data_IF_227800378292
#
_entry.id   IF_227800378292
#
_cell.length_a   1.000
_cell.length_b   1.000
_cell.length_c   1.000
_cell.angle_alpha   90.00
_cell.angle_beta   90.00
_cell.angle_gamma   90.00
#
_symmetry.space_group_name_H-M   'P 1'
#
loop_
_entity.id
_entity.type
_entity.pdbx_description
1 polymer ?
#
# COMPACT_ATOMS: atom_id res chain seq x y z
N UNK A 1 -48.44 24.41 -15.07
CA UNK A 1 -48.25 23.10 -14.40
C UNK A 1 -47.50 22.36 -14.89
N UNK A 2 -47.22 22.27 -16.26
CA UNK A 2 -45.93 21.52 -16.76
C UNK A 2 -44.42 21.81 -16.43
N UNK A 3 -44.15 23.66 -16.80
CA UNK A 3 -43.17 24.43 -16.52
C UNK A 3 -42.42 24.22 -15.26
N UNK A 4 -43.62 23.92 -14.21
CA UNK A 4 -42.92 23.74 -12.73
C UNK A 4 -42.15 21.99 -12.70
N UNK A 5 -42.85 21.13 -13.75
CA UNK A 5 -42.76 19.82 -13.44
C UNK A 5 -40.96 19.36 -13.90
N UNK A 6 -40.84 20.80 -15.11
CA UNK A 6 -39.23 20.54 -15.53
C UNK A 6 -38.52 21.02 -15.12
N UNK A 7 -38.73 22.37 -14.21
CA UNK A 7 -37.98 22.91 -13.38
C UNK A 7 -37.12 21.80 -11.98
N UNK A 8 -38.41 20.93 -11.51
CA UNK A 8 -38.28 20.30 -10.66
C UNK A 8 -37.74 19.13 -10.72
N UNK A 9 -37.79 18.73 -12.18
CA UNK A 9 -36.29 17.64 -12.61
C UNK A 9 -35.16 17.83 -13.31
N UNK A 10 -34.87 18.98 -13.44
CA UNK A 10 -34.07 19.51 -13.97
C UNK A 10 -33.22 19.69 -12.72
N UNK A 11 -33.29 20.74 -11.73
CA UNK A 11 -32.54 20.36 -10.14
C UNK A 11 -32.75 19.27 -9.37
N UNK A 12 -33.58 18.44 -9.41
CA UNK A 12 -33.30 16.81 -9.14
C UNK A 12 -32.27 15.65 -9.74
N UNK A 13 -31.72 16.70 -10.49
CA UNK A 13 -31.15 16.03 -12.01
C UNK A 13 -29.55 16.58 -11.40
N UNK A 14 -29.31 17.62 -10.67
CA UNK A 14 -28.31 18.51 -10.58
C UNK A 14 -28.02 18.03 -9.48
N UNK A 15 -28.83 18.00 -8.50
CA UNK A 15 -28.23 18.00 -7.11
C UNK A 15 -27.67 16.23 -6.64
N UNK A 16 -28.18 15.12 -7.80
CA UNK A 16 -27.38 13.84 -7.68
C UNK A 16 -26.16 13.66 -8.01
N UNK A 17 -25.78 14.88 -9.33
CA UNK A 17 -24.93 14.91 -10.38
C UNK A 17 -23.95 15.39 -9.16
N UNK A 18 -23.88 15.98 -8.30
CA UNK A 18 -23.23 16.65 -7.23
C UNK A 18 -22.88 15.97 -6.74
N UNK A 19 -24.17 15.64 -5.86
CA UNK A 19 -23.90 14.44 -4.41
C UNK A 19 -23.18 12.96 -5.21
N UNK A 20 -23.07 12.68 -6.54
CA UNK A 20 -22.46 11.58 -6.98
C UNK A 20 -21.00 12.58 -7.16
N UNK A 21 -20.45 13.32 -7.95
CA UNK A 21 -19.43 14.34 -8.05
C UNK A 21 -18.89 13.94 -6.68
N UNK A 22 -19.19 14.61 -5.59
CA UNK A 22 -19.13 14.76 -3.89
C UNK A 22 -18.33 13.12 -3.73
N UNK A 23 -19.37 12.27 -3.45
CA UNK A 23 -19.06 10.85 -3.46
C UNK A 23 -17.70 10.26 -3.87
N UNK A 24 -17.74 10.35 -5.36
CA UNK A 24 -16.63 9.91 -5.72
C UNK A 24 -15.42 10.56 -5.94
N UNK A 25 -14.96 11.71 -5.48
CA UNK A 25 -14.35 12.57 -4.61
C UNK A 25 -13.78 12.60 -3.33
N UNK A 26 -14.86 12.44 -2.59
CA UNK A 26 -14.48 11.97 -1.31
C UNK A 26 -13.94 10.38 -1.07
N UNK A 27 -14.21 9.52 -1.80
CA UNK A 27 -13.76 8.33 -2.05
C UNK A 27 -12.01 8.23 -2.86
N UNK A 28 -11.69 9.36 -2.91
CA UNK A 28 -10.64 9.53 -3.67
C UNK A 28 -9.40 9.90 -1.97
N UNK A 29 -10.16 10.16 -1.12
CA UNK A 29 -9.40 10.33 0.21
C UNK A 29 -8.98 9.09 0.77
N UNK A 30 -7.69 8.76 0.75
CA UNK A 30 -7.42 7.34 1.51
C UNK A 30 -7.47 7.65 2.48
N UNK A 31 -8.89 6.35 3.18
CA UNK A 31 -9.17 6.60 4.51
C UNK A 31 -7.59 6.27 5.46
N UNK A 32 -7.41 7.36 6.08
CA UNK A 32 -6.40 7.52 7.64
C UNK A 32 -7.01 6.48 8.70
N UNK A 33 -7.03 5.10 8.44
CA UNK A 33 -7.53 4.64 9.45
C UNK A 33 -5.66 4.79 10.19
N UNK A 34 -5.48 5.15 11.25
CA UNK A 34 -4.35 5.24 11.38
C UNK A 34 -4.25 3.75 12.46
N UNK A 35 -2.96 2.46 12.13
CA UNK A 35 -3.50 1.77 12.77
C UNK A 35 -2.21 1.85 14.09
N UNK A 36 -3.04 1.38 15.10
CA UNK A 36 -1.88 1.47 16.56
C UNK A 36 -1.23 0.45 16.57
N UNK A 37 0.25 0.30 16.55
CA UNK A 37 1.22 -0.39 16.15
C UNK A 37 1.01 -1.46 17.49
N UNK A 38 1.22 -3.06 17.44
CA UNK A 38 1.45 -3.89 17.88
C UNK A 38 2.32 -4.82 17.74
N UNK A 39 3.57 -4.32 18.67
CA UNK A 39 4.75 -5.16 18.58
C UNK A 39 4.88 -6.37 18.43
N UNK A 40 4.84 -6.98 17.33
CA UNK A 40 4.82 -8.78 17.89
C UNK A 40 6.49 -8.74 16.99
N UNK A 41 7.24 -8.94 18.07
CA UNK A 41 8.35 -9.72 18.08
C UNK A 41 8.24 -11.41 17.37
N UNK A 42 8.24 -11.36 16.62
CA UNK A 42 8.36 -12.56 15.35
C UNK A 42 10.38 -12.57 15.41
N UNK A 43 10.40 -13.79 16.27
CA UNK A 43 11.56 -14.13 16.30
C UNK A 43 12.13 -15.38 14.20
N UNK A 44 12.50 -14.71 13.32
CA UNK A 44 12.93 -14.63 12.30
C UNK A 44 13.54 -16.21 12.62
N UNK A 45 13.30 -17.01 12.03
CA UNK A 45 13.84 -18.49 12.05
C UNK A 45 15.13 -18.61 11.20
N UNK A 46 16.25 -19.17 11.70
CA UNK A 46 17.79 -19.23 11.24
C UNK A 46 17.61 -20.19 9.75
N UNK A 47 16.58 -20.62 9.60
CA UNK A 47 16.24 -21.57 8.12
C UNK A 47 16.04 -20.62 7.06
N UNK A 48 15.43 -19.43 7.33
CA UNK A 48 15.33 -18.56 6.87
C UNK A 48 16.49 -17.51 6.02
N UNK A 49 17.18 -17.41 6.68
CA UNK A 49 18.53 -16.45 6.90
C UNK A 49 19.47 -17.56 5.62
N UNK A 50 19.37 -18.82 6.07
CA UNK A 50 20.23 -19.43 5.02
C UNK A 50 19.67 -19.54 3.70
N UNK A 51 18.79 -19.40 3.23
CA UNK A 51 17.93 -19.57 1.48
C UNK A 51 18.04 -17.85 1.07
N UNK A 52 18.68 -16.72 2.44
CA UNK A 52 18.41 -15.65 1.88
C UNK A 52 20.22 -15.41 1.55
N UNK A 53 20.99 -15.66 1.74
CA UNK A 53 22.12 -16.26 1.63
C UNK A 53 22.89 -16.89 0.16
N UNK A 54 22.30 -17.77 -0.33
CA UNK A 54 22.62 -18.52 -1.47
C UNK A 54 21.82 -17.88 -2.66
N UNK A 55 21.04 -16.88 -2.66
CA UNK A 55 20.30 -16.14 -3.45
C UNK A 55 20.78 -14.76 -4.21
N UNK A 56 21.33 -14.30 -3.76
CA UNK A 56 22.08 -12.87 -3.82
C UNK A 56 20.94 -11.90 -3.33
N UNK A 57 20.47 -12.63 -2.49
CA UNK A 57 19.51 -11.05 -1.79
C UNK A 57 20.14 -10.55 -0.47
N UNK A 58 19.93 -9.00 0.03
CA UNK A 58 20.94 -8.41 0.88
C UNK A 58 19.97 -8.34 1.98
N UNK A 59 20.31 -9.19 3.05
CA UNK A 59 20.02 -8.76 4.48
C UNK A 59 19.98 -7.40 4.63
N UNK A 60 18.51 -6.27 4.74
CA UNK A 60 18.70 -5.00 5.37
C UNK A 60 17.80 -5.01 6.18
N UNK A 61 18.56 -4.28 7.30
CA UNK A 61 17.80 -3.82 8.94
C UNK A 61 16.44 -3.14 8.75
N UNK A 62 15.72 -3.73 9.27
CA UNK A 62 14.29 -2.76 9.59
C UNK A 62 14.59 -1.24 10.20
N UNK A 63 15.39 -0.72 10.87
CA UNK A 63 15.85 0.69 10.78
C UNK A 63 16.11 1.04 9.38
N UNK A 64 16.25 0.63 8.73
CA UNK A 64 17.19 1.07 7.19
C UNK A 64 15.99 1.55 6.47
N UNK A 65 15.01 0.43 6.41
CA UNK A 65 13.90 0.20 5.27
C UNK A 65 12.71 1.42 5.80
N UNK A 66 12.90 1.57 7.16
CA UNK A 66 12.10 3.08 7.91
C UNK A 66 12.61 3.82 7.61
N UNK A 67 14.02 4.54 7.49
CA UNK A 67 14.69 5.20 7.32
C UNK A 67 14.67 6.06 5.78
N UNK A 68 14.62 4.94 5.26
CA UNK A 68 14.37 5.25 3.35
C UNK A 68 13.02 5.43 2.76
N UNK A 69 11.73 5.10 4.06
CA UNK A 69 11.01 5.29 3.66
C UNK A 69 10.09 6.63 3.94
N UNK A 70 10.83 7.60 5.31
CA UNK A 70 10.24 7.94 6.01
C UNK A 70 9.24 7.49 6.76
N UNK A 71 9.63 6.40 7.30
CA UNK A 71 8.36 5.71 8.46
C UNK A 71 7.13 5.18 7.40
N UNK A 72 7.52 4.41 6.53
CA UNK A 72 6.51 4.29 5.27
C UNK A 72 5.04 5.43 5.20
N UNK A 73 6.20 6.56 4.65
CA UNK A 73 4.90 8.22 5.17
C UNK A 73 4.10 7.74 4.08
N UNK A 74 3.11 8.26 3.54
CA UNK A 74 2.14 8.18 2.45
C UNK A 74 2.89 9.19 1.07
N UNK A 75 3.33 10.28 1.45
CA UNK A 75 4.60 10.68 0.40
C UNK A 75 5.05 9.60 -0.30
N UNK A 76 5.97 8.93 0.09
CA UNK A 76 6.18 7.44 -0.36
C UNK A 76 5.63 6.42 -1.04
N UNK A 77 4.33 6.55 -0.88
CA UNK A 77 3.54 5.42 -1.52
C UNK A 77 3.20 5.24 -3.20
N UNK A 78 3.77 4.29 -3.65
CA UNK A 78 3.45 4.41 -5.41
C UNK A 78 2.58 3.38 -5.73
N UNK A 79 2.03 2.37 -4.85
CA UNK A 79 0.94 1.39 -5.61
C UNK A 79 0.79 0.50 -4.79
N UNK A 80 -0.55 -0.09 -4.65
CA UNK A 80 -1.03 -1.46 -3.58
C UNK A 80 -1.35 -2.31 -4.18
N UNK A 81 -0.76 -4.15 -3.96
CA UNK A 81 -1.24 -4.51 -4.46
C UNK A 81 -2.33 -5.75 -3.58
N UNK A 82 -2.43 -7.15 -3.92
CA UNK A 82 -3.30 -8.42 -3.27
C UNK A 82 -2.27 -8.20 -1.47
N UNK A 83 -1.12 -8.54 -1.71
CA UNK A 83 -0.21 -8.37 -0.94
C UNK A 83 0.25 -7.73 0.33
N UNK A 84 0.39 -6.17 -0.03
CA UNK A 84 0.42 -5.51 0.37
C UNK A 84 0.50 -3.81 0.00
N UNK A 85 1.40 -3.35 0.49
CA UNK A 85 1.05 -1.43 0.14
C UNK A 85 3.09 -1.31 -0.34
N UNK A 86 2.87 -0.94 -1.43
CA UNK A 86 4.72 -0.77 -1.79
C UNK A 86 4.59 0.81 -1.87
N UNK A 87 5.50 1.18 -1.13
CA UNK A 87 6.82 2.87 -1.16
C UNK A 87 7.94 2.72 -1.75
N UNK A 88 8.09 3.92 -2.28
CA UNK A 88 9.82 4.36 -2.48
C UNK A 88 10.51 4.62 -1.38
N UNK A 89 11.21 4.39 -1.58
CA UNK A 89 12.63 4.96 -0.83
C UNK A 89 13.69 5.09 -1.02
N UNK A 90 15.20 5.46 -0.90
CA UNK A 90 16.44 5.61 -0.77
C UNK A 90 17.23 5.44 0.40
N UNK A 91 17.97 3.83 0.13
CA UNK A 91 18.49 3.40 1.43
C UNK A 91 19.93 4.36 1.14
N UNK A 92 20.60 3.92 2.56
CA UNK A 92 21.62 4.76 2.81
C UNK A 92 22.98 4.79 2.21
N UNK A 93 22.95 3.63 1.28
CA UNK A 93 24.20 3.78 0.35
C UNK A 93 23.87 4.54 -1.10
N UNK A 94 22.08 5.09 -1.02
CA UNK A 94 22.19 5.98 -1.99
C UNK A 94 21.16 5.15 -3.15
N UNK A 95 20.52 3.85 -3.29
CA UNK A 95 20.04 2.93 -3.98
C UNK A 95 18.90 3.24 -3.62
N UNK A 96 18.01 3.38 -4.97
CA UNK A 96 16.59 3.82 -5.25
C UNK A 96 15.98 2.41 -5.23
N UNK A 97 14.92 2.08 -4.29
CA UNK A 97 13.87 0.31 -3.55
C UNK A 97 12.77 1.05 -4.00
N UNK A 98 11.99 0.01 -3.71
CA UNK A 98 10.66 -0.29 -4.02
C UNK A 98 10.52 -1.11 -2.64
N UNK A 99 9.95 -0.62 -1.94
CA UNK A 99 9.49 -1.30 -0.11
C UNK A 99 8.08 -2.26 -0.59
N UNK A 100 7.56 -3.52 -0.50
CA UNK A 100 6.34 -4.05 -0.22
C UNK A 100 6.21 -4.36 1.10
N UNK A 101 5.11 -3.69 1.70
CA UNK A 101 4.88 -3.93 3.11
C UNK A 101 3.75 -4.68 3.06
N UNK A 102 3.57 -5.90 3.66
CA UNK A 102 2.73 -7.21 3.64
C UNK A 102 2.24 -7.10 4.99
N UNK A 103 0.66 -6.83 4.65
CA UNK A 103 -0.24 -6.29 6.03
C UNK A 103 -0.78 -7.42 6.62
N UNK A 104 -0.71 -9.04 5.86
CA UNK A 104 -1.03 -10.59 6.08
C UNK A 104 -0.47 -11.50 6.07
N UNK A 105 -0.60 -12.14 6.90
CA UNK A 105 0.44 -13.77 6.65
C UNK A 105 0.18 -14.51 5.71
N UNK A 106 -1.36 -14.52 5.14
CA UNK A 106 -1.57 -15.15 4.53
C UNK A 106 -1.41 -15.02 3.21
N UNK A 107 -1.01 -13.83 2.79
CA UNK A 107 -0.20 -13.05 1.38
C UNK A 107 1.48 -12.79 1.33
N UNK A 108 1.53 -13.50 2.39
CA UNK A 108 3.71 -13.28 2.51
C UNK A 108 3.41 -14.78 1.57
N UNK A 109 2.83 -15.95 1.72
CA UNK A 109 3.30 -16.75 0.93
C UNK A 109 3.04 -16.67 -0.76
N UNK A 110 1.99 -15.63 -0.96
CA UNK A 110 1.78 -15.25 -2.56
C UNK A 110 2.67 -14.53 -2.98
N UNK A 111 3.46 -13.73 -2.17
CA UNK A 111 4.90 -13.08 -2.16
C UNK A 111 5.96 -14.00 -2.54
N UNK A 112 6.46 -14.97 -1.53
CA UNK A 112 7.50 -16.01 -1.62
C UNK A 112 7.26 -16.37 -3.27
N UNK A 113 5.90 -17.17 -3.65
CA UNK A 113 5.97 -17.83 -4.85
C UNK A 113 6.70 -16.78 -5.36
N UNK A 114 6.19 -15.34 -6.10
CA UNK A 114 6.82 -14.46 -6.94
C UNK A 114 7.83 -14.30 -6.92
N UNK A 115 8.87 -14.24 -5.66
CA UNK A 115 9.86 -13.84 -5.47
C UNK A 115 10.70 -15.24 -6.11
N UNK A 116 9.93 -16.57 -5.56
CA UNK A 116 10.86 -17.81 -6.14
C UNK A 116 10.77 -18.47 -7.65
N UNK A 117 9.49 -17.55 -7.76
CA UNK A 117 9.64 -17.96 -9.54
C UNK A 117 10.08 -16.91 -10.28
N UNK A 118 10.75 -16.34 -9.86
CA UNK A 118 11.45 -14.67 -11.01
C UNK A 118 12.95 -15.82 -10.70
N UNK A 119 13.29 -16.68 -9.90
CA UNK A 119 14.69 -17.05 -10.38
C UNK A 119 14.65 -17.95 -10.68
N UNK A 120 14.05 -18.22 -11.56
CA UNK A 120 14.34 -19.48 -13.21
C UNK A 120 14.61 -18.44 -14.49
#
# INVERSE_FOLDING_TARGET
MIGILVLVSVVSIVVIVIVSASCYLLKRVPKIASPKGNHANSSFSVSERLILEENGCKNIPMREIYAATNNLHLHNFIGQGIAGKVYKGVLSNGWQVAIKHIFKDGHAETFLREVQTFHI
#
